data_IF_966969385347
#
_entry.id   IF_966969385347
#
_cell.length_a   1.000
_cell.length_b   1.000
_cell.length_c   1.000
_cell.angle_alpha   90.00
_cell.angle_beta   90.00
_cell.angle_gamma   90.00
#
_symmetry.space_group_name_H-M   'P 1'
#
loop_
_entity.id
_entity.type
_entity.pdbx_description
1 polymer ?
#
# COMPACT_ATOMS: atom_id res chain seq x y z
N UNK A 1 12.13 0.09 5.81
CA UNK A 1 11.63 -1.54 5.31
C UNK A 1 12.34 -1.89 4.11
N UNK A 2 12.48 -1.44 3.26
CA UNK A 2 13.39 -1.47 1.91
C UNK A 2 14.24 -3.00 2.49
N UNK A 3 15.31 -2.12 3.37
CA UNK A 3 16.30 -3.11 3.87
C UNK A 3 15.61 -4.53 4.18
N UNK A 4 15.04 -4.69 5.18
CA UNK A 4 14.35 -6.05 5.50
C UNK A 4 13.40 -6.15 4.88
N UNK A 5 12.83 -5.91 3.82
CA UNK A 5 12.00 -7.04 2.91
C UNK A 5 13.22 -7.28 1.53
N UNK A 6 14.43 -6.45 1.27
CA UNK A 6 15.38 -7.35 0.64
C UNK A 6 16.20 -8.77 1.63
N UNK A 7 16.59 -8.37 2.37
CA UNK A 7 16.67 -9.00 3.67
C UNK A 7 16.21 -11.05 3.46
N UNK A 8 14.84 -10.52 3.52
CA UNK A 8 13.85 -11.69 3.54
C UNK A 8 14.40 -12.01 2.47
N UNK A 9 13.77 -11.61 1.52
CA UNK A 9 13.61 -12.30 0.05
C UNK A 9 14.80 -12.86 -0.12
N UNK A 10 16.08 -12.59 -0.07
CA UNK A 10 17.70 -12.69 -0.47
C UNK A 10 18.28 -14.10 0.30
N UNK A 11 17.37 -13.93 1.75
CA UNK A 11 17.84 -15.37 2.66
C UNK A 11 17.12 -16.61 1.99
N UNK A 12 16.12 -16.11 1.58
CA UNK A 12 15.16 -17.85 1.02
C UNK A 12 15.35 -17.64 -0.71
N UNK A 13 16.01 -16.90 -1.41
CA UNK A 13 16.89 -17.41 -2.56
C UNK A 13 15.51 -17.60 -4.11
N UNK A 14 14.36 -17.17 -3.63
CA UNK A 14 12.92 -17.01 -4.31
C UNK A 14 12.90 -16.10 -4.75
N UNK A 15 13.39 -15.40 -5.99
CA UNK A 15 13.38 -13.85 -5.94
C UNK A 15 12.21 -13.96 -6.81
N UNK A 16 11.72 -14.74 -7.82
CA UNK A 16 10.27 -14.45 -8.50
C UNK A 16 9.26 -15.11 -7.76
N UNK A 17 8.95 -15.62 -6.37
CA UNK A 17 8.00 -15.79 -5.90
C UNK A 17 7.51 -14.84 -5.02
N UNK A 18 8.46 -13.81 -4.61
CA UNK A 18 8.22 -12.55 -3.80
C UNK A 18 7.96 -11.37 -4.74
N UNK A 19 7.46 -11.58 -5.95
CA UNK A 19 6.26 -10.66 -6.74
C UNK A 19 7.21 -8.81 -6.98
N UNK A 20 9.02 -9.48 -6.94
CA UNK A 20 10.26 -8.59 -7.74
C UNK A 20 9.96 -8.43 -9.23
N UNK A 21 9.71 -9.94 -9.51
CA UNK A 21 9.41 -10.07 -10.88
C UNK A 21 8.26 -10.29 -11.51
N UNK A 22 7.43 -9.32 -11.84
CA UNK A 22 6.01 -9.35 -12.77
C UNK A 22 5.76 -10.90 -13.74
N UNK A 23 5.14 -11.23 -13.20
CA UNK A 23 4.20 -12.26 -14.54
C UNK A 23 3.37 -11.35 -15.65
N UNK A 24 3.26 -10.25 -14.92
CA UNK A 24 2.27 -9.82 -16.11
C UNK A 24 2.51 -8.46 -16.08
N UNK A 25 3.81 -8.02 -16.53
CA UNK A 25 4.12 -6.41 -16.47
C UNK A 25 3.14 -5.29 -17.47
N UNK A 26 3.14 -6.29 -18.75
CA UNK A 26 2.09 -5.40 -19.36
C UNK A 26 0.43 -5.07 -18.60
N UNK A 27 -0.19 -6.34 -17.51
CA UNK A 27 -1.20 -5.39 -17.11
C UNK A 27 -0.98 -4.89 -16.14
N UNK A 28 0.06 -4.56 -15.04
CA UNK A 28 0.41 -4.11 -13.98
C UNK A 28 0.52 -2.74 -14.40
N UNK A 29 1.40 -2.05 -15.61
CA UNK A 29 1.87 -0.87 -16.29
C UNK A 29 0.42 -0.16 -16.66
N UNK A 30 -0.38 -1.11 -17.55
CA UNK A 30 -1.75 -0.71 -17.97
C UNK A 30 -2.20 0.28 -16.56
N UNK A 31 -2.49 -0.70 -15.79
CA UNK A 31 -3.61 -0.35 -14.31
C UNK A 31 -2.85 0.40 -13.58
N UNK A 32 -1.50 0.39 -13.35
CA UNK A 32 -0.85 1.54 -13.16
C UNK A 32 -1.04 2.91 -13.68
N UNK A 33 -1.19 2.81 -14.38
CA UNK A 33 -1.47 4.00 -15.41
C UNK A 33 -2.76 4.67 -15.39
N UNK A 34 -3.75 3.66 -15.19
CA UNK A 34 -5.17 4.25 -14.86
C UNK A 34 -5.40 4.50 -13.59
N UNK A 35 -4.54 4.11 -12.26
CA UNK A 35 -4.75 4.38 -11.18
C UNK A 35 -4.16 5.78 -10.96
N UNK A 36 -2.81 6.04 -11.92
CA UNK A 36 -2.22 7.05 -12.05
C UNK A 36 -3.37 8.38 -12.29
N UNK A 37 -3.49 8.15 -13.54
CA UNK A 37 -4.81 9.07 -14.66
C UNK A 37 -6.11 9.11 -13.20
N UNK A 38 -6.61 8.36 -12.55
CA UNK A 38 -7.75 9.16 -11.49
C UNK A 38 -7.12 9.86 -10.80
N UNK A 39 -6.06 8.94 -9.75
CA UNK A 39 -5.49 10.13 -8.89
C UNK A 39 -5.12 11.63 -9.10
N UNK A 40 -4.10 11.59 -10.52
CA UNK A 40 -3.95 12.74 -11.19
C UNK A 40 -5.36 13.41 -11.46
N UNK A 41 -6.48 12.95 -11.97
CA UNK A 41 -7.36 13.90 -12.44
C UNK A 41 -8.34 14.52 -11.05
N UNK A 42 -8.25 13.59 -10.31
CA UNK A 42 -9.18 13.90 -8.57
C UNK A 42 -8.45 15.24 -8.16
N UNK A 43 -7.14 14.90 -7.89
CA UNK A 43 -6.29 16.29 -7.52
C UNK A 43 -6.14 17.59 -8.48
N UNK A 44 -6.36 17.36 -9.86
CA UNK A 44 -6.23 18.81 -10.67
C UNK A 44 -7.94 19.27 -10.20
N UNK A 45 -9.06 18.75 -10.53
CA UNK A 45 -9.97 18.65 -9.68
C UNK A 45 -9.92 20.04 -8.68
N UNK A 46 -9.55 18.91 -7.36
CA UNK A 46 -9.49 19.59 -6.19
C UNK A 46 -8.18 21.09 -5.88
N UNK A 47 -7.03 21.00 -6.77
CA UNK A 47 -6.76 22.09 -7.38
C UNK A 47 -7.41 23.17 -8.06
N UNK A 48 -8.08 22.91 -9.41
CA UNK A 48 -9.02 24.06 -9.57
C UNK A 48 -9.94 24.63 -9.16
N UNK A 49 -10.50 23.62 -7.87
CA UNK A 49 -11.63 23.96 -7.22
C UNK A 49 -10.82 24.82 -5.69
N UNK A 50 -9.84 24.94 -5.96
CA UNK A 50 -9.41 25.69 -4.79
C UNK A 50 -8.72 26.97 -5.07
N UNK A 51 -8.49 27.14 -6.58
CA UNK A 51 -8.66 27.79 -7.47
C UNK A 51 -9.44 28.97 -7.65
N UNK A 52 -10.22 28.23 -7.96
CA UNK A 52 -11.73 29.28 -8.06
C UNK A 52 -11.94 29.49 -6.87
N UNK A 53 -11.88 28.93 -5.58
CA UNK A 53 -12.43 29.15 -4.10
C UNK A 53 -11.28 30.09 -3.59
N UNK A 54 -10.50 30.76 -4.13
CA UNK A 54 -8.99 31.17 -3.67
C UNK A 54 -8.93 30.61 -1.71
N UNK A 55 -8.74 29.63 -1.93
CA UNK A 55 -8.60 28.97 -0.88
C UNK A 55 -7.00 28.12 -1.16
N UNK A 56 -6.19 28.27 -2.46
CA UNK A 56 -4.92 28.31 -2.61
C UNK A 56 -3.66 28.36 -2.17
N UNK A 57 -3.09 27.79 -1.29
CA UNK A 57 -1.81 27.14 -0.70
C UNK A 57 -0.36 27.23 -1.42
N UNK A 58 0.27 28.13 -1.69
CA UNK A 58 1.12 27.86 -2.71
C UNK A 58 1.94 26.95 -2.24
N UNK A 59 2.15 25.60 -2.77
CA UNK A 59 3.35 24.39 -2.36
C UNK A 59 4.75 25.00 -3.34
N UNK A 60 5.76 24.25 -3.06
CA UNK A 60 6.68 24.37 -3.77
C UNK A 60 6.94 23.48 -4.22
N UNK A 61 7.72 23.76 -5.26
CA UNK A 61 8.04 22.64 -6.60
C UNK A 61 8.74 21.17 -5.48
N UNK A 62 9.91 21.79 -4.88
CA UNK A 62 11.38 21.12 -4.09
C UNK A 62 10.36 20.46 -2.94
N UNK A 63 9.40 20.54 -2.50
CA UNK A 63 7.88 20.19 -1.70
C UNK A 63 7.71 19.28 -2.31
N UNK A 64 6.81 19.35 -3.09
CA UNK A 64 6.26 18.02 -4.14
C UNK A 64 6.96 17.08 -4.50
N UNK A 65 8.42 17.51 -5.17
CA UNK A 65 9.29 16.31 -5.27
C UNK A 65 9.56 15.48 -4.02
N UNK A 66 9.83 16.12 -3.04
CA UNK A 66 10.56 15.40 -1.59
C UNK A 66 9.49 14.74 -1.35
N UNK A 67 8.16 15.24 -1.40
CA UNK A 67 6.79 14.10 -0.70
C UNK A 67 6.43 13.21 -1.91
N UNK A 68 6.38 13.30 -3.07
CA UNK A 68 6.56 12.52 -4.19
C UNK A 68 7.48 11.41 -3.80
N UNK A 69 8.98 11.53 -3.45
CA UNK A 69 9.97 10.71 -3.05
C UNK A 69 9.77 9.84 -2.50
N UNK A 70 9.16 10.70 -1.02
CA UNK A 70 8.45 10.03 0.17
C UNK A 70 7.64 8.93 -0.06
N UNK A 71 6.79 9.26 -0.45
CA UNK A 71 5.71 8.78 -0.15
C UNK A 71 5.34 7.34 -1.24
N UNK A 72 6.31 7.54 -2.25
CA UNK A 72 5.75 6.59 -3.76
C UNK A 72 7.01 5.73 -3.31
N UNK A 73 8.86 5.85 -2.83
CA UNK A 73 9.56 5.09 -2.39
C UNK A 73 9.58 4.77 -1.21
N UNK A 74 9.62 5.12 -0.48
CA UNK A 74 10.02 4.82 1.57
C UNK A 74 8.33 4.69 1.99
N UNK A 75 7.39 5.07 1.06
CA UNK A 75 6.24 4.47 1.95
C UNK A 75 5.29 3.42 0.93
N UNK A 76 4.92 3.77 -0.22
CA UNK A 76 4.45 2.92 -1.14
C UNK A 76 5.24 1.87 -1.57
N UNK A 77 6.44 2.16 -1.99
CA UNK A 77 7.29 0.66 -2.36
C UNK A 77 8.14 -0.24 -1.69
N UNK A 78 8.69 0.92 -0.41
CA UNK A 78 9.02 0.47 0.62
C UNK A 78 8.46 -0.92 1.24
N UNK A 79 6.95 -0.05 1.46
CA UNK A 79 6.01 -1.01 2.58
C UNK A 79 5.61 -2.35 2.04
N UNK A 80 5.44 -1.95 0.41
CA UNK A 80 4.18 -3.24 -0.30
C UNK A 80 5.40 -4.57 -0.91
N UNK A 81 7.04 -4.06 -0.76
CA UNK A 81 8.22 -4.95 -0.88
C UNK A 81 8.19 -5.68 0.57
N UNK A 82 8.08 -4.82 1.07
CA UNK A 82 8.02 -5.91 2.66
C UNK A 82 6.96 -6.60 2.86
N UNK A 83 5.81 -5.82 2.97
CA UNK A 83 4.54 -6.43 3.34
C UNK A 83 4.35 -7.83 2.28
N UNK A 84 4.16 -7.06 0.87
CA UNK A 84 3.27 -8.38 0.03
C UNK A 84 4.25 -8.85 -0.72
N UNK A 85 5.32 -8.36 -1.15
CA UNK A 85 6.84 -9.08 -1.35
C UNK A 85 7.38 -9.94 -0.56
N UNK A 86 7.84 -9.97 0.52
CA UNK A 86 8.35 -10.99 1.34
C UNK A 86 7.19 -11.61 2.70
N UNK A 87 6.46 -10.35 3.71
CA UNK A 87 5.58 -11.44 4.81
C UNK A 87 4.68 -11.76 3.88
N UNK A 88 3.87 -12.05 3.39
CA UNK A 88 2.65 -12.43 2.73
C UNK A 88 2.84 -13.63 2.03
N UNK A 89 3.88 -13.57 1.16
CA UNK A 89 4.59 -14.57 0.77
C UNK A 89 5.06 -15.85 1.20
N UNK A 90 5.15 -15.26 2.40
CA UNK A 90 6.14 -16.16 3.59
C UNK A 90 4.58 -17.27 4.33
N UNK A 91 3.88 -16.34 4.59
CA UNK A 91 2.57 -16.59 4.80
C UNK A 91 1.66 -17.22 4.17
N UNK A 92 1.31 -16.93 2.72
CA UNK A 92 1.10 -17.90 2.07
C UNK A 92 1.39 -19.35 1.62
N UNK A 93 2.80 -19.84 2.00
CA UNK A 93 3.36 -21.16 2.43
C UNK A 93 2.83 -21.86 3.40
N UNK A 94 2.51 -21.29 4.85
CA UNK A 94 1.94 -22.01 5.77
C UNK A 94 0.78 -21.74 5.85
N UNK A 95 -0.19 -20.82 5.44
CA UNK A 95 -1.64 -20.71 5.73
C UNK A 95 -2.32 -20.81 4.36
N UNK A 96 -2.96 -22.13 4.21
CA UNK A 96 -3.64 -22.74 2.65
C UNK A 96 -4.64 -22.42 2.56
N UNK A 97 -5.35 -22.16 3.65
CA UNK A 97 -6.94 -21.80 3.69
C UNK A 97 -7.13 -20.57 2.83
N UNK A 98 -8.17 -20.67 1.71
CA UNK A 98 -8.86 -19.46 0.79
C UNK A 98 -9.70 -19.13 1.24
N UNK A 99 -10.48 -17.95 0.87
CA UNK A 99 -11.62 -17.16 0.76
C UNK A 99 -12.37 -17.50 -0.96
N UNK A 100 -13.32 -17.30 -1.08
CA UNK A 100 -14.00 -17.65 -2.28
C UNK A 100 -14.35 -16.17 -2.69
N UNK A 101 -14.79 -15.27 -2.43
CA UNK A 101 -15.42 -13.92 -2.43
C UNK A 101 -13.96 -12.84 -2.02
N UNK A 102 -14.89 -11.94 -2.59
CA UNK A 102 -14.51 -10.38 -1.75
C UNK A 102 -15.44 -9.51 -1.90
N UNK A 103 -16.05 -8.62 -1.27
CA UNK A 103 -17.36 -7.46 -1.71
C UNK A 103 -17.79 -8.14 -2.70
N UNK A 104 -18.87 -9.34 -2.41
CA UNK A 104 -19.51 -10.10 -3.55
C UNK A 104 -19.03 -9.85 -4.75
N UNK A 105 -17.69 -10.08 -5.13
CA UNK A 105 -16.75 -10.19 -6.39
C UNK A 105 -16.58 -11.68 -6.00
N UNK A 106 -16.88 -12.66 -7.12
CA UNK A 106 -16.06 -14.39 -6.69
C UNK A 106 -14.83 -14.37 -7.44
N UNK A 107 -13.71 -14.01 -6.35
CA UNK A 107 -12.10 -14.54 -6.82
C UNK A 107 -11.65 -14.78 -5.20
N UNK A 108 -11.20 -16.54 -5.36
CA UNK A 108 -10.33 -16.61 -4.58
C UNK A 108 -8.87 -16.28 -3.92
N UNK A 109 -9.01 -16.08 -2.77
CA UNK A 109 -7.87 -15.36 -2.26
C UNK A 109 -7.91 -16.08 -0.86
N UNK A 110 -5.80 -16.03 -0.50
CA UNK A 110 -4.97 -16.49 0.20
C UNK A 110 -5.45 -15.87 1.82
N UNK A 111 -5.15 -16.87 2.97
CA UNK A 111 -5.68 -16.22 4.10
C UNK A 111 -4.43 -15.46 4.86
N UNK A 112 -3.04 -15.83 4.23
CA UNK A 112 -1.87 -15.08 4.26
C UNK A 112 -2.43 -13.28 4.14
N UNK A 113 -2.99 -13.32 2.83
CA UNK A 113 -3.31 -11.76 2.72
C UNK A 113 -4.62 -10.91 4.15
N UNK A 114 -5.16 -11.48 4.67
CA UNK A 114 -6.00 -11.71 5.72
C UNK A 114 -4.78 -10.89 7.21
N UNK A 115 -4.02 -11.94 7.56
CA UNK A 115 -3.03 -11.94 8.30
C UNK A 115 -2.19 -10.63 8.55
N UNK A 116 -1.44 -10.72 6.56
CA UNK A 116 -0.61 -9.61 6.33
C UNK A 116 -1.04 -7.95 6.41
N UNK A 117 -2.38 -8.23 5.64
CA UNK A 117 -3.25 -6.79 5.32
C UNK A 117 -3.82 -6.53 6.65
N UNK A 118 -4.73 -6.87 7.55
CA UNK A 118 -4.85 -6.77 8.77
C UNK A 118 -4.30 -6.42 9.88
N UNK A 119 -3.66 -7.81 10.70
CA UNK A 119 -2.57 -7.24 11.82
C UNK A 119 -1.47 -6.90 11.51
N UNK A 120 -0.69 -6.97 10.73
CA UNK A 120 0.72 -7.03 10.43
C UNK A 120 0.87 -5.60 9.82
N UNK A 121 -0.11 -4.59 8.74
CA UNK A 121 -0.13 -3.85 7.75
C UNK A 121 -1.25 -2.77 8.65
N UNK A 122 -2.45 -3.34 8.94
CA UNK A 122 -3.77 -2.00 9.13
C UNK A 122 -3.90 -1.96 10.47
N UNK A 123 -3.57 -2.55 11.62
CA UNK A 123 -4.00 -2.16 13.01
C UNK A 123 -2.96 -1.89 13.47
N UNK A 124 -1.45 -2.33 13.40
CA UNK A 124 -0.45 -0.93 13.50
C UNK A 124 -0.62 0.24 13.32
N UNK A 125 -1.32 0.77 12.41
CA UNK A 125 -1.93 2.15 12.09
C UNK A 125 -2.33 3.18 13.48
N UNK A 126 -3.04 2.26 14.44
CA UNK A 126 -2.84 2.80 15.73
C UNK A 126 -2.52 3.48 16.40
N UNK A 127 -1.33 2.67 15.95
CA UNK A 127 0.17 3.04 17.05
C UNK A 127 0.48 4.78 16.42
N UNK A 128 0.02 5.37 15.47
CA UNK A 128 0.15 6.58 15.36
C UNK A 128 0.42 7.71 16.05
N UNK A 129 -0.74 7.55 16.98
CA UNK A 129 -1.16 8.07 18.10
C UNK A 129 -0.48 8.56 18.85
N UNK A 130 0.60 7.42 18.92
CA UNK A 130 1.17 6.70 20.20
C UNK A 130 2.88 7.17 20.22
N UNK A 131 3.23 7.93 20.65
CA UNK A 131 4.93 8.19 20.86
C UNK A 131 5.45 7.57 22.32
N UNK A 132 6.30 6.29 22.64
CA UNK A 132 6.50 6.90 23.99
C UNK A 132 7.83 7.26 24.38
N UNK A 133 8.26 7.71 23.80
CA UNK A 133 9.82 8.65 24.01
C UNK A 133 9.25 10.15 24.74
N UNK A 134 8.01 10.53 24.51
CA UNK A 134 7.83 11.79 24.60
C UNK A 134 6.26 11.81 25.62
N UNK A 135 5.70 10.54 26.02
CA UNK A 135 4.82 9.97 26.93
C UNK A 135 3.27 10.52 26.10
N UNK A 136 3.36 10.29 24.97
CA UNK A 136 2.29 11.18 24.00
C UNK A 136 1.54 9.22 23.87
N UNK A 137 0.06 9.38 24.10
CA UNK A 137 -0.51 8.34 24.18
C UNK A 137 -2.16 9.07 23.43
N UNK A 138 -2.55 9.09 22.34
CA UNK A 138 -3.75 9.72 21.81
C UNK A 138 -4.18 9.35 20.77
N UNK A 139 -5.43 8.28 20.74
CA UNK A 139 -5.91 7.63 19.73
C UNK A 139 -7.68 8.30 19.86
N UNK A 140 -7.51 8.80 18.67
CA UNK A 140 -8.70 9.88 18.01
C UNK A 140 -9.48 8.70 17.21
N UNK A 141 -10.94 9.30 16.94
CA UNK A 141 -11.61 8.35 16.02
C UNK A 141 -11.17 8.66 14.48
N UNK A 142 -10.10 9.37 14.48
CA UNK A 142 -9.83 9.42 13.31
C UNK A 142 -8.37 8.58 13.06
N UNK A 143 -7.88 8.17 13.67
CA UNK A 143 -6.64 6.97 14.16
C UNK A 143 -7.58 6.08 13.60
N UNK A 144 -8.65 5.57 13.96
CA UNK A 144 -9.46 4.58 14.23
C UNK A 144 -10.36 4.26 13.10
N UNK A 145 -10.41 5.17 12.37
CA UNK A 145 -10.86 5.70 10.70
C UNK A 145 -9.72 5.06 10.01
N UNK A 146 -8.58 5.51 10.05
CA UNK A 146 -7.20 5.63 9.35
C UNK A 146 -6.72 4.04 9.71
N UNK A 147 -7.39 3.64 10.31
CA UNK A 147 -6.42 2.31 10.58
C UNK A 147 -7.75 1.21 10.14
N UNK A 148 -9.21 1.20 10.01
CA UNK A 148 -10.61 1.04 9.88
C UNK A 148 -9.78 0.58 7.96
N UNK A 149 -9.56 1.71 7.41
CA UNK A 149 -9.10 1.70 6.05
C UNK A 149 -8.08 1.08 5.47
N UNK A 150 -6.48 1.40 6.69
CA UNK A 150 -5.60 0.68 6.50
C UNK A 150 -5.58 -0.99 5.96
N UNK A 151 -6.34 -1.35 6.93
CA UNK A 151 -7.00 -2.89 7.00
C UNK A 151 -7.75 -3.38 6.16
N UNK A 152 -8.49 -2.44 5.42
CA UNK A 152 -9.44 -2.17 4.41
C UNK A 152 -8.33 -2.62 2.95
N UNK A 153 -7.79 -1.77 2.87
CA UNK A 153 -6.65 -1.10 1.73
C UNK A 153 -5.39 -2.42 1.74
N UNK A 154 -4.93 -2.54 3.21
CA UNK A 154 -4.43 -3.99 2.85
C UNK A 154 -4.75 -5.45 2.39
N UNK A 155 -5.96 -5.83 3.04
CA UNK A 155 -6.21 -6.67 2.03
C UNK A 155 -6.67 -6.60 0.73
N UNK A 156 -6.97 -5.23 -0.02
CA UNK A 156 -7.13 -4.67 -1.45
C UNK A 156 -5.48 -5.02 -2.23
N UNK A 157 -4.30 -4.66 -1.36
CA UNK A 157 -2.76 -4.74 -1.84
C UNK A 157 -2.38 -6.41 -1.98
N UNK A 158 -3.13 -7.32 -0.91
CA UNK A 158 -2.23 -7.89 -1.10
C UNK A 158 -3.39 -9.20 -2.02
N UNK A 159 -4.33 -8.87 -2.38
CA UNK A 159 -5.35 -9.39 -3.48
C UNK A 159 -4.75 -8.96 -4.69
N UNK A 160 -4.21 -7.80 -5.03
CA UNK A 160 -3.49 -7.35 -6.43
C UNK A 160 -2.41 -7.56 -6.59
N UNK A 161 -1.69 -7.83 -5.44
CA UNK A 161 -0.13 -8.69 -5.76
C UNK A 161 -0.27 -10.15 -6.15
N UNK A 162 -1.76 -11.01 -5.32
CA UNK A 162 -1.77 -12.18 -5.80
C UNK A 162 -2.07 -12.29 -7.46
N UNK A 163 -3.36 -11.33 -7.65
CA UNK A 163 -3.78 -11.30 -9.21
C UNK A 163 -2.43 -10.74 -10.16
N UNK A 164 -1.66 -9.74 -9.89
CA UNK A 164 -0.78 -9.67 -10.50
C UNK A 164 0.56 -10.24 -10.60
N UNK A 165 1.03 -10.86 -9.68
CA UNK A 165 2.38 -11.38 -9.05
C UNK A 165 3.29 -11.02 -9.01
N UNK A 166 3.37 -9.66 -8.91
CA UNK A 166 3.97 -8.42 -8.78
C UNK A 166 3.34 -7.32 -7.68
N UNK A 167 4.70 -6.20 -7.29
CA UNK A 167 4.16 -5.29 -6.22
C UNK A 167 4.15 -4.37 -6.89
N UNK A 168 4.24 -3.73 -8.12
CA UNK A 168 4.17 -2.78 -8.70
C UNK A 168 2.67 -1.85 -8.80
N UNK A 169 1.75 -2.42 -9.01
CA UNK A 169 0.26 -1.97 -8.75
C UNK A 169 -0.24 -1.66 -7.57
N UNK A 170 0.49 -2.84 -6.30
CA UNK A 170 0.18 -1.94 -5.20
C UNK A 170 0.70 -1.05 -5.03
N UNK A 171 2.47 -1.39 -5.14
CA UNK A 171 3.33 0.38 -5.05
C UNK A 171 2.79 1.78 -5.31
N UNK A 172 2.02 1.80 -6.65
CA UNK A 172 1.67 2.80 -7.21
C UNK A 172 0.34 3.34 -6.47
N UNK A 173 -0.44 2.53 -6.28
CA UNK A 173 -2.27 3.13 -5.35
C UNK A 173 -1.38 2.92 -4.50
N UNK A 174 -0.90 2.55 -3.19
CA UNK A 174 -0.22 2.61 -1.78
C UNK A 174 0.39 4.03 -1.93
N UNK A 175 1.29 4.46 -2.87
CA UNK A 175 1.66 6.01 -3.19
C UNK A 175 0.84 6.86 -3.10
N UNK A 176 -0.28 6.42 -4.14
CA UNK A 176 -1.00 8.17 -4.15
C UNK A 176 -1.94 7.67 -3.15
N UNK A 177 -2.73 6.44 -2.18
CA UNK A 177 -3.30 7.27 -1.77
C UNK A 177 -3.32 8.14 -0.27
N UNK A 178 -1.70 7.76 -0.06
CA UNK A 178 -0.79 8.70 0.87
C UNK A 178 -0.37 10.27 0.41
N UNK A 179 -0.03 10.58 -1.10
CA UNK A 179 0.37 11.69 -1.71
C UNK A 179 -1.17 12.85 -2.04
#
# INVERSE_FOLDING_TARGET
>A
MIGLGFVGILIHKNIKGYGIVSKNLKFSLKWSLYVSLLFITVSLLFITVAFITRSITPVGLRELIIDALWFFVFVGFAEELFFRGYVQSRLNEVFTRKYESILGIKYQWSQGILITGVFLFGLPHLLTGVNPFIGCFRITPLHVGITGFACFMGIIFGILREKTGDIILPTVLHGFIDY
#
